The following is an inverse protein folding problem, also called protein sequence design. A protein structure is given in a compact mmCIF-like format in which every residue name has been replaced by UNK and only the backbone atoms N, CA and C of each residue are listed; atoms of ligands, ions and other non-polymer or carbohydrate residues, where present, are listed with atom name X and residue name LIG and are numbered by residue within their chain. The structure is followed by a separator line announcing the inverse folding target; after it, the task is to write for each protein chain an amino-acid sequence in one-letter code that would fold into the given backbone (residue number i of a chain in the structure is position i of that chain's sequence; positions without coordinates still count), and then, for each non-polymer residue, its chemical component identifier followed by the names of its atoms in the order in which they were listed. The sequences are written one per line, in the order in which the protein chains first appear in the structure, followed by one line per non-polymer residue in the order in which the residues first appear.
data_IF_454508795067
#
_entry.id   IF_454508795067
#
_cell.length_a   1.000
_cell.length_b   1.000
_cell.length_c   1.000
_cell.angle_alpha   90.00
_cell.angle_beta   90.00
_cell.angle_gamma   90.00
#
_symmetry.space_group_name_H-M   'P 1'
#
loop_
_entity.id
_entity.type
_entity.pdbx_description
1 polymer ?
#
# COMPACT_ATOMS: atom_id res chain seq x y z
N UNK A 1 -15.12 -0.52 10.62
CA UNK A 1 -13.69 0.37 10.94
C UNK A 1 -14.43 1.43 11.99
N UNK A 2 -15.57 1.77 12.33
CA UNK A 2 -15.79 2.63 12.99
C UNK A 2 -15.71 2.00 14.59
N UNK A 3 -15.58 0.59 14.52
CA UNK A 3 -15.39 -0.02 16.22
C UNK A 3 -13.66 0.07 16.49
N UNK A 4 -12.93 0.30 15.64
CA UNK A 4 -11.97 0.59 15.31
C UNK A 4 -11.23 1.58 15.71
N UNK A 5 -10.49 2.02 16.94
CA UNK A 5 -9.35 3.40 17.00
C UNK A 5 -8.38 3.28 16.43
N UNK A 6 -8.04 4.50 15.93
CA UNK A 6 -6.61 4.14 14.72
C UNK A 6 -5.96 5.72 15.31
N UNK A 7 -4.70 5.19 15.48
CA UNK A 7 -3.53 6.44 15.31
C UNK A 7 -3.00 7.01 14.07
N UNK A 8 -3.06 8.12 13.76
CA UNK A 8 -2.14 8.90 12.78
C UNK A 8 -0.66 8.53 12.97
N UNK A 9 0.08 7.90 12.76
CA UNK A 9 1.65 8.03 12.42
C UNK A 9 2.18 8.58 11.26
N UNK A 10 3.24 9.05 11.59
CA UNK A 10 3.98 10.40 11.15
C UNK A 10 4.61 9.74 9.76
N UNK A 11 5.33 10.54 8.64
CA UNK A 11 5.65 10.06 7.24
C UNK A 11 6.90 9.00 7.50
N UNK A 12 7.31 9.33 8.59
CA UNK A 12 8.99 8.47 9.27
C UNK A 12 8.59 7.03 9.11
N UNK A 13 7.15 6.84 9.50
CA UNK A 13 6.94 5.71 10.48
C UNK A 13 6.66 4.73 8.89
N UNK A 14 6.13 5.35 7.75
CA UNK A 14 6.02 5.17 6.45
C UNK A 14 7.20 4.35 5.70
N UNK A 15 8.11 5.64 5.85
CA UNK A 15 9.27 5.93 5.67
C UNK A 15 10.31 5.40 6.44
N UNK A 16 10.67 4.63 7.02
CA UNK A 16 12.08 4.74 8.10
C UNK A 16 13.53 5.21 7.63
N UNK A 17 13.30 5.28 6.20
CA UNK A 17 14.82 5.76 5.24
C UNK A 17 14.53 7.05 5.68
N UNK A 18 13.54 8.06 5.92
CA UNK A 18 13.77 9.76 5.47
C UNK A 18 14.59 10.02 6.58
N UNK A 19 15.10 11.12 6.47
CA UNK A 19 15.92 12.02 7.14
C UNK A 19 15.23 12.58 8.03
N UNK A 20 15.31 12.74 9.68
CA UNK A 20 14.88 13.56 10.62
C UNK A 20 15.22 15.28 10.23
N UNK A 21 14.14 15.94 10.76
CA UNK A 21 14.78 17.63 10.85
C UNK A 21 15.87 17.93 11.55
N UNK A 22 16.37 17.42 12.35
CA UNK A 22 17.56 17.76 13.13
C UNK A 22 18.73 17.02 11.65
N UNK A 23 18.50 15.85 11.20
CA UNK A 23 19.79 15.65 10.45
C UNK A 23 19.74 16.68 8.82
N UNK A 24 18.18 16.93 8.67
CA UNK A 24 19.01 17.90 7.79
C UNK A 24 19.38 19.57 7.81
N UNK A 25 18.26 19.77 9.39
CA UNK A 25 19.36 21.03 10.30
C UNK A 25 20.74 21.19 9.95
N UNK A 26 21.27 19.65 10.65
CA UNK A 26 23.03 19.91 10.58
C UNK A 26 23.70 19.90 8.94
N UNK A 27 22.99 19.66 8.20
CA UNK A 27 23.41 19.71 6.73
C UNK A 27 22.55 21.12 6.08
N UNK A 28 22.25 22.02 6.77
CA UNK A 28 21.66 23.36 6.49
C UNK A 28 23.41 24.32 5.51
N UNK A 29 23.02 24.86 4.53
CA UNK A 29 23.85 25.59 4.71
C UNK A 29 24.21 27.01 5.57
N UNK A 30 25.47 27.14 5.66
CA UNK A 30 26.39 27.86 6.88
C UNK A 30 25.68 29.22 6.40
N UNK A 31 25.58 30.26 5.28
CA UNK A 31 24.97 30.96 4.60
C UNK A 31 24.16 31.53 5.12
N UNK A 32 22.97 30.44 6.02
CA UNK A 32 21.55 30.50 6.88
C UNK A 32 21.89 31.03 8.30
N UNK A 33 21.61 31.99 8.61
CA UNK A 33 22.47 32.72 9.83
C UNK A 33 20.81 33.43 10.57
N UNK A 34 19.50 33.83 10.35
CA UNK A 34 18.67 34.47 10.59
C UNK A 34 17.76 33.00 11.35
N UNK A 35 17.36 33.39 12.88
CA UNK A 35 16.44 32.04 13.33
C UNK A 35 15.44 31.77 12.74
N UNK A 36 15.60 30.34 12.90
CA UNK A 36 14.47 29.53 11.90
C UNK A 36 15.05 29.43 10.63
N UNK A 37 15.65 29.87 9.89
CA UNK A 37 16.06 30.06 8.31
C UNK A 37 16.31 28.40 7.92
N UNK A 38 16.86 27.79 9.10
CA UNK A 38 17.83 26.43 8.83
C UNK A 38 16.57 25.42 9.23
N UNK A 39 16.03 25.90 9.81
CA UNK A 39 14.52 24.64 10.25
C UNK A 39 13.85 24.62 9.13
N UNK A 40 13.08 26.11 8.50
CA UNK A 40 12.66 26.21 7.35
C UNK A 40 13.18 25.43 6.23
N UNK A 41 14.42 25.95 5.89
CA UNK A 41 15.12 25.15 5.06
C UNK A 41 14.71 23.73 5.22
N UNK A 42 15.49 23.00 6.63
CA UNK A 42 15.07 21.39 6.64
C UNK A 42 14.13 20.89 6.72
N UNK A 43 12.63 21.31 6.89
CA UNK A 43 11.49 20.94 6.71
C UNK A 43 10.99 21.26 4.93
N UNK A 44 11.46 22.39 4.02
CA UNK A 44 11.70 22.02 2.05
C UNK A 44 12.07 20.92 2.27
N UNK A 45 13.28 20.57 2.58
CA UNK A 45 13.72 19.56 2.20
C UNK A 45 13.24 17.91 2.64
N UNK A 46 12.77 18.04 3.99
CA UNK A 46 12.03 17.40 4.21
C UNK A 46 10.65 16.74 3.29
N UNK A 47 10.12 18.11 2.92
CA UNK A 47 8.68 17.77 2.34
C UNK A 47 9.14 17.43 0.78
N UNK A 48 10.46 17.41 0.24
CA UNK A 48 10.66 17.56 -0.99
C UNK A 48 11.20 15.82 -1.35
N UNK A 49 11.51 15.40 -0.14
CA UNK A 49 12.17 13.77 0.49
C UNK A 49 10.57 13.05 0.48
N UNK A 50 9.37 13.44 0.89
CA UNK A 50 8.43 12.96 1.48
C UNK A 50 7.94 13.02 -0.40
N UNK A 51 7.33 14.15 -1.02
CA UNK A 51 6.60 14.34 -2.05
C UNK A 51 7.52 13.25 -3.27
N UNK A 52 8.94 12.86 -3.28
CA UNK A 52 9.45 12.17 -4.18
C UNK A 52 9.57 10.05 -3.67
N UNK A 53 9.32 9.96 -2.35
CA UNK A 53 8.63 8.60 -2.18
C UNK A 53 7.68 8.53 -2.23
N UNK A 54 6.44 9.60 -2.04
CA UNK A 54 4.80 9.27 -3.16
C UNK A 54 4.52 9.43 -4.37
N UNK A 55 6.00 9.89 -5.42
CA UNK A 55 5.95 9.76 -6.45
C UNK A 55 6.46 8.12 -6.41
N UNK A 56 7.33 7.92 -6.20
CA UNK A 56 7.74 6.64 -6.33
C UNK A 56 6.80 5.89 -5.50
N UNK A 57 6.27 5.55 -4.92
CA UNK A 57 4.99 4.64 -4.45
C UNK A 57 4.35 5.08 -5.85
N UNK A 58 3.37 6.21 -6.20
CA UNK A 58 2.67 6.20 -7.50
C UNK A 58 3.10 5.68 -8.58
N UNK A 59 4.63 5.96 -8.98
CA UNK A 59 4.65 4.87 -9.87
C UNK A 59 4.91 3.46 -10.08
N UNK A 60 4.99 3.22 -8.98
CA UNK A 60 4.85 1.49 -8.38
C UNK A 60 3.57 0.81 -8.40
N UNK A 61 2.68 1.68 -8.33
CA UNK A 61 1.37 1.37 -8.05
C UNK A 61 0.54 1.83 -9.34
N UNK A 62 0.32 2.54 -10.34
CA UNK A 62 0.13 2.72 -11.85
C UNK A 62 0.54 1.50 -12.23
N UNK A 63 1.87 1.18 -12.21
CA UNK A 63 2.50 -0.55 -13.03
C UNK A 63 2.50 -1.85 -12.72
N UNK A 64 1.88 -1.65 -11.44
CA UNK A 64 1.65 -3.01 -10.77
C UNK A 64 0.49 -3.76 -11.30
N UNK A 65 -0.06 -5.07 -11.29
CA UNK A 65 -0.93 -5.61 -11.74
C UNK A 65 -1.42 -6.80 -9.89
N UNK A 66 -0.28 -6.80 -9.39
CA UNK A 66 -0.80 -7.48 -7.75
C UNK A 66 -0.56 -7.19 -6.59
N UNK A 67 -0.41 -6.82 -5.53
CA UNK A 67 -0.37 -6.08 -4.46
C UNK A 67 -0.55 -7.18 -3.54
N UNK A 68 0.48 -7.47 -2.44
CA UNK A 68 0.65 -8.44 -1.34
C UNK A 68 1.08 -7.72 0.17
N UNK A 69 0.64 -8.11 1.45
CA UNK A 69 0.89 -7.50 2.47
C UNK A 69 1.46 -8.28 3.34
N UNK A 70 2.92 -8.21 3.82
CA UNK A 70 3.50 -9.68 4.90
C UNK A 70 3.45 -8.61 6.12
N UNK A 71 3.48 -9.35 6.67
CA UNK A 71 3.80 -9.18 8.23
C UNK A 71 4.30 -10.64 8.53
N UNK A 72 5.94 -10.33 9.33
CA UNK A 72 6.73 -11.57 9.29
C UNK A 72 7.71 -10.83 10.10
N UNK A 73 7.97 -11.86 10.95
CA UNK A 73 9.34 -11.43 12.28
C UNK A 73 9.32 -10.36 12.59
N UNK A 74 7.95 -9.82 13.10
CA UNK A 74 7.56 -8.54 13.45
C UNK A 74 8.24 -7.44 12.27
N UNK A 75 8.68 -7.19 10.75
CA UNK A 75 8.37 -6.24 9.75
C UNK A 75 6.92 -6.66 9.45
N UNK A 76 6.71 -5.15 9.01
CA UNK A 76 5.41 -5.28 7.99
C UNK A 76 6.10 -4.38 6.66
N UNK A 77 5.68 -5.37 5.34
CA UNK A 77 6.12 -4.85 4.45
C UNK A 77 4.88 -4.84 2.69
N UNK A 78 4.53 -4.13 2.03
CA UNK A 78 3.87 -4.02 1.36
C UNK A 78 4.65 -4.29 -0.75
N UNK A 79 4.07 -5.15 -1.03
CA UNK A 79 5.08 -5.59 -2.15
C UNK A 79 3.85 -4.99 -3.44
N UNK A 80 4.68 -4.71 -4.77
CA UNK A 80 3.67 -5.08 -5.84
C UNK A 80 4.40 -5.75 -7.33
N UNK A 81 3.79 -6.52 -7.32
CA UNK A 81 4.39 -7.32 -8.30
C UNK A 81 5.57 -8.12 -7.61
N UNK A 82 5.80 -8.86 -6.17
CA UNK A 82 6.67 -9.10 -5.74
C UNK A 82 7.83 -8.24 -5.07
N UNK A 83 8.29 -6.96 -5.57
CA UNK A 83 9.37 -6.13 -5.33
C UNK A 83 8.61 -5.33 -3.97
N UNK A 84 9.28 -4.82 -3.07
CA UNK A 84 9.08 -4.03 -1.85
C UNK A 84 9.04 -2.82 -2.45
N UNK A 85 7.43 -1.96 -1.96
CA UNK A 85 7.29 -0.96 -2.10
C UNK A 85 7.67 0.06 -1.45
N UNK A 86 6.89 -0.64 0.14
CA UNK A 86 7.40 -0.46 1.50
C UNK A 86 8.19 -1.18 2.25
N UNK A 87 8.94 -0.93 3.07
CA UNK A 87 9.53 -2.15 3.86
C UNK A 87 10.07 -1.26 5.57
N UNK A 88 11.01 -2.19 6.43
CA UNK A 88 11.61 -2.04 7.58
C UNK A 88 10.50 -1.14 7.97
N UNK A 89 9.16 -1.61 8.49
CA UNK A 89 8.31 -1.03 9.12
C UNK A 89 8.04 -2.12 10.32
N UNK A 90 8.72 -2.04 11.29
CA UNK A 90 8.89 -3.30 12.23
C UNK A 90 7.54 -2.70 13.48
N UNK A 91 7.35 -3.46 14.01
CA UNK A 91 5.75 -3.40 15.06
C UNK A 91 5.69 -4.85 15.74
N UNK A 92 5.50 -4.54 17.11
CA UNK A 92 5.01 -5.85 18.04
C UNK A 92 4.29 -6.34 17.17
N UNK A 93 3.82 -8.15 17.59
CA UNK A 93 3.78 -9.18 16.63
C UNK A 93 1.97 -8.78 16.55
N UNK A 94 1.25 -8.54 17.86
CA UNK A 94 0.08 -8.45 17.81
C UNK A 94 -0.53 -6.85 17.07
N UNK A 95 -0.17 -6.19 16.99
CA UNK A 95 -0.31 -4.55 16.54
C UNK A 95 0.49 -5.01 15.18
N UNK A 96 1.52 -5.59 14.70
CA UNK A 96 1.89 -5.73 13.17
C UNK A 96 1.16 -6.70 12.38
N UNK A 97 -0.12 -8.27 13.13
CA UNK A 97 -1.14 -8.93 12.61
C UNK A 97 -2.03 -7.58 11.70
N UNK A 98 -2.63 -6.93 13.17
CA UNK A 98 -3.23 -5.72 12.91
C UNK A 98 -3.30 -4.70 11.85
N UNK A 99 -2.16 -4.51 11.98
CA UNK A 99 -1.51 -3.60 10.59
C UNK A 99 -1.50 -3.95 9.48
N UNK A 100 -1.28 -5.13 9.20
CA UNK A 100 -1.01 -6.07 7.99
C UNK A 100 -2.47 -6.55 7.58
N UNK A 101 -3.33 -6.59 8.40
CA UNK A 101 -4.88 -6.93 7.76
C UNK A 101 -5.43 -5.65 7.36
N UNK A 102 -4.78 -4.30 7.96
CA UNK A 102 -5.83 -3.21 7.06
C UNK A 102 -5.53 -2.64 5.98
N UNK A 103 -3.35 -3.22 5.79
CA UNK A 103 -3.08 -2.46 5.10
C UNK A 103 -3.91 -3.71 3.34
N UNK A 104 -3.72 -5.24 3.97
CA UNK A 104 -4.44 -5.83 3.38
C UNK A 104 -6.20 -5.54 2.54
N UNK A 105 -6.86 -5.10 3.78
CA UNK A 105 -8.25 -4.39 3.53
C UNK A 105 -8.09 -3.57 2.66
N UNK A 106 -7.11 -2.32 2.33
CA UNK A 106 -7.11 -1.12 1.97
C UNK A 106 -7.20 -2.07 0.80
N UNK A 107 -6.44 -2.29 0.35
CA UNK A 107 -6.37 -3.31 -1.28
C UNK A 107 -6.86 -3.62 -1.78
N UNK A 108 -8.13 -4.40 -0.81
CA UNK A 108 -9.12 -5.31 -1.25
C UNK A 108 -10.74 -4.55 -1.54
N UNK A 109 -10.59 -3.43 -0.65
CA UNK A 109 -11.49 -2.55 -0.76
C UNK A 109 -11.51 -1.35 -1.58
N UNK A 110 -10.35 -0.92 -1.71
CA UNK A 110 -10.14 0.42 -3.03
C UNK A 110 -8.63 0.11 -3.58
N UNK A 111 -8.88 0.80 -4.97
CA UNK A 111 -7.99 1.14 -5.90
C UNK A 111 -6.42 2.05 -5.16
N UNK A 112 -5.31 1.51 -5.33
CA UNK A 112 -4.63 2.81 -4.57
C UNK A 112 -4.22 3.65 -6.06
N UNK A 113 -5.27 4.52 -6.26
CA UNK A 113 -5.30 5.17 -7.17
C UNK A 113 -4.72 6.70 -7.31
N UNK A 114 -4.40 7.23 -6.19
CA UNK A 114 -3.75 8.37 -5.34
C UNK A 114 -2.74 7.68 -4.24
N UNK A 115 -1.45 7.62 -4.34
CA UNK A 115 -0.24 7.55 -3.73
C UNK A 115 -0.43 8.54 -3.13
N UNK A 116 -0.77 9.66 -2.61
CA UNK A 116 -0.70 10.71 -1.45
C UNK A 116 -1.82 9.95 -0.42
N UNK A 117 -3.27 10.38 -1.06
CA UNK A 117 -4.86 9.56 -0.15
C UNK A 117 -3.77 7.92 0.50
N UNK A 118 -3.05 7.18 -0.24
CA UNK A 118 -3.20 6.02 0.23
C UNK A 118 -2.12 5.43 1.07
N UNK A 119 -0.81 6.79 1.14
CA UNK A 119 -0.17 6.61 1.83
C UNK A 119 -0.47 7.47 3.50
N UNK A 120 -1.43 8.24 3.06
CA UNK A 120 -2.33 8.47 4.17
C UNK A 120 -3.21 7.72 5.09
N UNK A 121 -3.73 7.26 4.15
CA UNK A 121 -5.00 6.10 4.93
C UNK A 121 -3.90 4.79 5.63
N UNK A 122 -2.55 4.17 4.97
CA UNK A 122 -2.11 3.06 5.61
C UNK A 122 -1.35 3.75 6.55
N UNK A 123 -1.18 4.91 7.07
CA UNK A 123 -0.46 5.03 8.28
C UNK A 123 -1.79 5.69 9.88
N UNK A 124 -2.55 5.37 9.34
CA UNK A 124 -3.91 5.56 10.41
C UNK A 124 -4.26 3.86 10.38
N UNK A 125 -3.47 3.52 11.07
CA UNK A 125 -3.12 1.96 11.80
C UNK A 125 -4.16 1.58 13.08
N UNK A 126 -5.06 1.06 12.69
CA UNK A 126 -5.40 0.48 13.91
C UNK A 126 -4.76 0.20 15.50
N UNK A 127 -5.26 0.57 16.05
CA UNK A 127 -4.65 0.34 17.30
C UNK A 127 -5.57 -0.61 18.47
N UNK A 128 -5.22 -1.43 19.64
CA UNK A 128 -6.02 -2.18 20.46
C UNK A 128 -5.67 -3.72 19.85
N UNK A 129 -4.93 -4.00 19.53
CA UNK A 129 -4.90 -5.65 18.78
C UNK A 129 -5.28 -6.44 19.58
N UNK A 130 -5.66 -6.30 21.10
CA UNK A 130 -5.90 -7.65 22.23
C UNK A 130 -7.25 -7.27 22.09
N UNK A 131 -8.27 -6.35 21.83
CA UNK A 131 -9.47 -6.29 21.45
C UNK A 131 -10.39 -7.29 20.59
N UNK A 132 -11.61 -7.56 20.96
CA UNK A 132 -12.48 -8.99 20.34
C UNK A 132 -12.97 -8.23 19.08
N UNK A 133 -12.90 -7.06 18.98
CA UNK A 133 -12.98 -6.03 17.45
C UNK A 133 -11.75 -6.62 16.31
N UNK A 134 -10.66 -6.25 16.89
CA UNK A 134 -9.33 -6.71 16.14
C UNK A 134 -9.37 -8.18 15.65
N UNK A 135 -9.22 -8.95 16.67
CA UNK A 135 -9.28 -10.11 16.18
C UNK A 135 -10.55 -10.98 14.98
N UNK A 136 -11.77 -10.06 15.27
CA UNK A 136 -12.85 -10.46 14.33
C UNK A 136 -12.18 -9.69 13.00
N UNK A 137 -11.95 -8.48 13.13
CA UNK A 137 -11.66 -7.61 12.04
C UNK A 137 -10.39 -8.66 11.49
N UNK A 138 -9.33 -9.47 11.87
CA UNK A 138 -8.40 -9.90 11.12
C UNK A 138 -8.63 -11.14 10.54
N UNK A 139 -9.67 -12.22 11.51
CA UNK A 139 -10.58 -13.41 10.78
C UNK A 139 -11.37 -13.06 9.53
N UNK A 140 -12.10 -11.16 9.27
CA UNK A 140 -12.73 -11.10 8.66
C UNK A 140 -12.08 -11.03 7.21
N UNK A 141 -10.80 -10.15 7.32
CA UNK A 141 -9.94 -9.80 6.31
C UNK A 141 -9.03 -10.82 5.65
N UNK A 142 -9.34 -11.95 6.54
CA UNK A 142 -8.51 -13.26 6.04
C UNK A 142 -9.35 -13.89 5.17
N UNK A 143 -10.79 -14.48 5.32
CA UNK A 143 -11.60 -14.64 5.27
C UNK A 143 -12.36 -13.95 3.47
N UNK A 144 -12.24 -12.70 3.73
CA UNK A 144 -12.47 -11.81 2.26
C UNK A 144 -10.94 -12.43 1.00
N UNK A 145 -10.08 -12.17 1.47
CA UNK A 145 -9.18 -12.43 0.68
C UNK A 145 -8.88 -13.94 0.38
N UNK A 146 -9.10 -14.67 1.20
CA UNK A 146 -9.92 -16.33 0.36
C UNK A 146 -10.64 -16.19 -0.51
N UNK A 147 -11.71 -15.63 -0.66
CA UNK A 147 -13.36 -15.46 -1.09
C UNK A 147 -12.69 -15.03 -2.57
N UNK A 148 -11.65 -13.69 -2.31
CA UNK A 148 -10.62 -13.08 -3.69
C UNK A 148 -10.72 -13.96 -4.38
N UNK A 149 -9.27 -14.98 -4.01
CA UNK A 149 -8.81 -15.66 -4.57
C UNK A 149 -9.58 -16.91 -4.68
N UNK A 150 -10.47 -17.21 -4.38
CA UNK A 150 -11.66 -18.40 -4.69
C UNK A 150 -12.45 -17.62 -6.24
N UNK A 151 -12.71 -16.80 -6.32
CA UNK A 151 -13.09 -15.38 -7.49
C UNK A 151 -12.71 -15.60 -8.59
N UNK A 152 -10.94 -15.56 -8.55
CA UNK A 152 -10.41 -15.38 -9.53
C UNK A 152 -9.68 -16.31 -10.15
N UNK A 153 -9.51 -17.29 -9.33
CA UNK A 153 -9.85 -18.95 -10.06
C UNK A 153 -10.95 -19.81 -10.84
N UNK A 154 -12.23 -18.80 -9.91
CA UNK A 154 -13.05 -19.78 -10.63
C UNK A 154 -13.63 -18.47 -11.80
N UNK A 155 -13.20 -17.45 -12.32
CA UNK A 155 -13.17 -16.38 -13.20
C UNK A 155 -12.03 -17.37 -14.25
N UNK A 156 -10.81 -17.66 -14.16
CA UNK A 156 -10.25 -17.93 -14.74
C UNK A 156 -10.59 -19.42 -15.54
N UNK A 157 -11.26 -20.39 -14.73
CA UNK A 157 -12.04 -21.53 -15.02
C UNK A 157 -13.01 -21.44 -16.05
N UNK A 158 -13.79 -20.33 -15.82
CA UNK A 158 -14.82 -20.10 -17.12
C UNK A 158 -13.83 -19.31 -17.95
N UNK A 159 -13.00 -18.62 -18.21
CA UNK A 159 -12.42 -17.82 -18.96
C UNK A 159 -11.91 -19.51 -20.51
N UNK A 160 -11.42 -20.38 -19.44
CA UNK A 160 -10.35 -21.09 -20.47
C UNK A 160 -11.69 -21.74 -20.87
N UNK A 161 -12.78 -22.36 -20.61
CA UNK A 161 -13.78 -22.69 -21.16
C UNK A 161 -14.77 -22.01 -22.03
N UNK A 162 -14.65 -20.60 -21.94
CA UNK A 162 -14.87 -19.84 -22.90
C UNK A 162 -13.95 -19.81 -24.66
N UNK A 163 -12.77 -20.08 -24.12
CA UNK A 163 -11.92 -19.76 -24.86
C UNK A 163 -11.99 -21.36 -25.47
N UNK A 164 -11.86 -22.56 -24.86
CA UNK A 164 -12.11 -23.73 -26.00
C UNK A 164 -13.17 -23.78 -26.33
N UNK A 165 -14.63 -22.79 -26.25
CA UNK A 165 -15.40 -22.74 -27.10
C UNK A 165 -15.61 -22.39 -28.43
N UNK A 166 -15.08 -20.62 -28.46
CA UNK A 166 -15.05 -20.23 -29.55
C UNK A 166 -13.62 -20.56 -30.26
N UNK A 167 -12.94 -21.33 -29.78
CA UNK A 167 -11.54 -21.54 -30.70
C UNK A 167 -10.55 -20.86 -30.45
N UNK A 168 -10.25 -20.48 -29.44
CA UNK A 168 -9.20 -19.04 -29.64
C UNK A 168 -8.02 -19.19 -29.60
N UNK A 169 -7.14 -19.01 -30.70
CA UNK A 169 -5.31 -19.10 -30.68
C UNK A 169 -5.09 -18.55 -29.48
N UNK A 170 -3.62 -18.91 -28.97
CA UNK A 170 -2.98 -17.97 -28.11
C UNK A 170 -2.74 -16.52 -28.34
N UNK A 171 -2.58 -16.23 -29.45
CA UNK A 171 -2.56 -14.86 -29.16
C UNK A 171 -4.11 -14.06 -29.23
N UNK A 172 -5.25 -14.97 -29.70
CA UNK A 172 -6.39 -14.20 -29.35
C UNK A 172 -6.68 -14.40 -27.99
N UNK A 173 -6.43 -15.25 -27.26
CA UNK A 173 -6.29 -15.36 -25.72
C UNK A 173 -5.59 -13.81 -24.92
N UNK A 174 -4.37 -13.82 -25.17
CA UNK A 174 -3.56 -12.70 -25.16
C UNK A 174 -4.19 -11.50 -25.52
N UNK A 175 -5.09 -11.35 -26.65
CA UNK A 175 -5.45 -10.01 -26.72
C UNK A 175 -6.93 -9.37 -25.91
N UNK A 176 -7.60 -10.91 -24.99
CA UNK A 176 -8.70 -10.72 -24.76
C UNK A 176 -8.26 -10.13 -23.25
N UNK A 177 -7.43 -11.46 -22.51
CA UNK A 177 -6.82 -10.81 -21.00
C UNK A 177 -5.88 -9.51 -21.32
N UNK A 178 -5.17 -8.96 -22.24
CA UNK A 178 -4.79 -7.74 -21.77
C UNK A 178 -5.83 -6.38 -22.02
N UNK A 179 -6.56 -7.02 -23.04
CA UNK A 179 -7.86 -5.60 -23.46
C UNK A 179 -8.69 -5.25 -22.21
N UNK A 180 -9.07 -6.93 -21.88
CA UNK A 180 -9.76 -6.28 -19.94
C UNK A 180 -8.78 -5.90 -19.16
N UNK A 181 -7.46 -6.60 -18.83
CA UNK A 181 -6.86 -5.90 -17.98
C UNK A 181 -6.44 -4.22 -17.98
N UNK A 182 -6.53 -3.33 -19.45
CA UNK A 182 -6.78 -2.37 -19.57
C UNK A 182 -8.30 -1.51 -19.28
N UNK A 183 -9.08 -2.21 -19.53
CA UNK A 183 -10.30 -1.47 -18.68
C UNK A 183 -11.12 -2.21 -17.59
N UNK A 184 -10.13 -2.62 -16.59
CA UNK A 184 -10.39 -2.71 -15.26
C UNK A 184 -9.35 -1.77 -14.82
N UNK A 185 -8.44 -1.04 -15.12
CA UNK A 185 -8.02 -0.16 -14.94
C UNK A 185 -8.88 1.31 -14.96
N UNK A 186 -9.30 1.69 -15.94
CA UNK A 186 -10.55 2.54 -16.94
C UNK A 186 -11.73 2.48 -16.07
N UNK A 187 -12.15 1.86 -15.85
CA UNK A 187 -13.80 2.06 -14.97
C UNK A 187 -13.84 2.34 -13.41
N UNK A 188 -12.59 2.95 -12.92
CA UNK A 188 -12.45 3.75 -11.56
C UNK A 188 -11.94 4.94 -11.55
N UNK A 189 -13.16 5.34 -12.44
CA UNK A 189 -12.59 7.65 -12.72
C UNK A 189 -14.49 7.79 -12.90
N UNK A 190 -14.48 8.14 -11.30
CA UNK A 190 -15.85 9.22 -11.84
C UNK A 190 -14.91 10.90 -12.46
#
# INVERSE_FOLDING_TARGET
LSVLARARRGEAWLWPALPSIGDLEAEAPRALKLPGERHDWAKARLNEAVAARVAALQARLDAARAYDVIFRDGELSLFADGAAVLDRIYLEEADGALAGAYWRWLLLTGAPGDAARFAGELRRVPIGAGTPAATQFIAKVADLAATVVAIEAAEKAINARLFELYGLSDQERFLVENRNGHRRGAANHP
#
